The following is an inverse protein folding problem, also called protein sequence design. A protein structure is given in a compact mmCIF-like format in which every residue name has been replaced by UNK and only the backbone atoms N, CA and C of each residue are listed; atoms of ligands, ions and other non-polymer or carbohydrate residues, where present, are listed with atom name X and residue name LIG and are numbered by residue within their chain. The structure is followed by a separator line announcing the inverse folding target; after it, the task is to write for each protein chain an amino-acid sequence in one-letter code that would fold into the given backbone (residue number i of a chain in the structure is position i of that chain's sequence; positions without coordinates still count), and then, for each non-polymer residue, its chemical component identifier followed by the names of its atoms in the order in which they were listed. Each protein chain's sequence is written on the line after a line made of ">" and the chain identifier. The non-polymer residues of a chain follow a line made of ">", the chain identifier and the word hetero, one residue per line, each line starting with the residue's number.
data_IF_737584495062
#
_entry.id   IF_737584495062
#
_cell.length_a   1.000
_cell.length_b   1.000
_cell.length_c   1.000
_cell.angle_alpha   90.00
_cell.angle_beta   90.00
_cell.angle_gamma   90.00
#
_symmetry.space_group_name_H-M   'P 1'
#
loop_
_entity.id
_entity.type
_entity.pdbx_description
1 polymer ?
#
# COMPACT_ATOMS: atom_id res chain seq x y z
N UNK A 1 -5.00 6.56 -30.20
CA UNK A 1 -3.59 6.73 -30.51
C UNK A 1 -3.21 6.46 -32.13
N UNK A 2 -3.90 5.93 -32.97
CA UNK A 2 -4.15 6.17 -34.41
C UNK A 2 -3.81 7.48 -35.14
N UNK A 3 -4.81 8.46 -34.54
CA UNK A 3 -5.08 10.09 -34.91
C UNK A 3 -3.71 10.48 -34.99
N UNK A 4 -3.58 10.77 -33.92
CA UNK A 4 -1.91 10.92 -33.61
C UNK A 4 -0.46 10.72 -34.18
N UNK A 5 -0.46 9.29 -34.49
CA UNK A 5 0.72 9.22 -35.15
C UNK A 5 0.59 9.14 -36.89
N UNK A 6 -1.04 9.45 -37.57
CA UNK A 6 -1.33 9.87 -38.60
C UNK A 6 -1.30 11.33 -38.51
N UNK A 7 -1.31 12.57 -37.55
CA UNK A 7 -0.87 13.42 -38.00
C UNK A 7 0.80 14.00 -37.89
N UNK A 8 1.26 12.92 -36.93
CA UNK A 8 2.48 13.28 -37.24
C UNK A 8 3.37 13.05 -38.41
N UNK A 9 2.90 11.69 -38.94
CA UNK A 9 3.29 11.39 -40.58
C UNK A 9 2.87 12.60 -41.31
N UNK A 10 1.43 12.83 -40.90
CA UNK A 10 1.00 13.41 -42.04
C UNK A 10 2.14 15.22 -41.85
N UNK A 11 2.08 15.48 -40.45
CA UNK A 11 2.91 16.92 -40.95
C UNK A 11 4.61 16.80 -41.43
N UNK A 12 5.02 15.61 -40.75
CA UNK A 12 6.44 15.20 -41.81
C UNK A 12 6.71 15.15 -43.17
N UNK A 13 5.32 14.32 -43.83
CA UNK A 13 5.34 14.70 -44.93
C UNK A 13 4.86 15.70 -46.04
N UNK A 14 4.37 17.21 -44.99
CA UNK A 14 3.72 18.19 -45.43
C UNK A 14 4.80 18.95 -45.48
N UNK A 15 5.71 19.16 -44.30
CA UNK A 15 6.98 19.61 -44.30
C UNK A 15 7.76 19.54 -45.47
N UNK A 16 8.15 18.02 -45.63
CA UNK A 16 8.72 17.53 -46.81
C UNK A 16 8.32 17.92 -48.23
N UNK A 17 7.07 17.62 -48.71
CA UNK A 17 6.95 18.10 -49.72
C UNK A 17 6.88 19.80 -50.01
N UNK A 18 7.13 20.59 -48.49
CA UNK A 18 6.71 22.17 -48.41
C UNK A 18 7.92 22.64 -48.85
N UNK A 19 9.04 21.65 -48.26
CA UNK A 19 10.95 22.27 -48.00
C UNK A 19 11.23 21.39 -49.39
N UNK A 20 10.68 20.68 -50.27
CA UNK A 20 11.67 19.73 -51.79
C UNK A 20 10.98 20.64 -52.66
N UNK A 21 9.46 21.11 -52.91
CA UNK A 21 9.01 21.50 -53.56
C UNK A 21 8.99 23.18 -53.80
N UNK A 22 8.83 23.52 -52.78
CA UNK A 22 8.71 25.69 -52.65
C UNK A 22 9.97 26.17 -52.38
N UNK A 23 11.02 25.22 -52.02
CA UNK A 23 12.43 26.10 -51.84
C UNK A 23 12.28 26.95 -50.32
N UNK A 24 10.92 26.82 -49.73
CA UNK A 24 11.39 27.17 -48.46
C UNK A 24 12.03 27.04 -47.30
N UNK A 25 12.94 27.73 -46.72
CA UNK A 25 14.08 27.09 -45.77
C UNK A 25 12.88 26.73 -44.38
N UNK A 26 12.65 25.63 -44.35
CA UNK A 26 11.65 25.33 -43.56
C UNK A 26 12.22 25.27 -42.10
N UNK A 27 13.21 25.67 -41.36
CA UNK A 27 13.99 26.12 -40.13
C UNK A 27 12.72 26.02 -39.26
N UNK A 28 12.00 27.23 -39.45
CA UNK A 28 10.89 28.02 -38.36
C UNK A 28 9.71 26.62 -38.26
N UNK A 29 9.11 26.17 -39.15
CA UNK A 29 7.99 25.24 -39.32
C UNK A 29 8.23 24.18 -38.23
N UNK A 30 9.64 23.50 -38.69
CA UNK A 30 10.17 22.26 -37.92
C UNK A 30 10.46 22.64 -36.35
N UNK A 31 10.69 24.04 -36.13
CA UNK A 31 11.00 24.31 -34.35
C UNK A 31 9.82 24.67 -33.60
N UNK A 32 8.27 24.95 -34.95
CA UNK A 32 7.32 25.30 -34.07
C UNK A 32 6.43 23.69 -33.76
N UNK A 33 6.72 23.11 -34.59
CA UNK A 33 6.31 21.35 -34.05
C UNK A 33 6.73 20.80 -33.00
N UNK A 34 8.12 20.82 -33.30
CA UNK A 34 9.26 20.56 -32.18
C UNK A 34 8.81 21.02 -30.64
N UNK A 35 8.44 22.51 -30.64
CA UNK A 35 8.03 23.39 -29.84
C UNK A 35 7.13 22.72 -29.27
N UNK A 36 5.83 22.76 -29.69
CA UNK A 36 4.66 22.48 -29.57
C UNK A 36 4.22 20.59 -29.07
N UNK A 37 5.19 20.29 -29.53
CA UNK A 37 5.49 19.17 -28.75
C UNK A 37 6.33 18.40 -27.27
N UNK A 38 7.08 19.79 -27.18
CA UNK A 38 7.89 19.45 -26.52
C UNK A 38 7.12 20.21 -25.03
N UNK A 39 6.33 21.03 -25.28
CA UNK A 39 5.12 21.70 -24.19
C UNK A 39 3.99 20.58 -24.15
N UNK A 40 3.50 20.16 -25.23
CA UNK A 40 2.60 19.03 -25.11
C UNK A 40 3.52 18.50 -24.34
N UNK A 41 4.41 17.11 -24.40
CA UNK A 41 4.88 16.21 -23.45
C UNK A 41 5.31 17.57 -21.76
N UNK A 42 5.87 18.25 -22.18
CA UNK A 42 5.94 18.71 -20.89
C UNK A 42 4.81 18.61 -20.16
N UNK A 43 3.64 18.80 -20.22
CA UNK A 43 2.64 19.17 -19.40
C UNK A 43 2.50 18.14 -18.86
N UNK A 44 2.92 17.33 -17.84
CA UNK A 44 2.11 16.39 -16.84
C UNK A 44 1.14 16.45 -17.01
N UNK A 45 0.19 14.95 -17.29
CA UNK A 45 -1.39 14.91 -17.32
C UNK A 45 -1.35 15.03 -15.48
N UNK A 46 -2.33 16.10 -14.68
CA UNK A 46 -2.24 15.81 -13.38
C UNK A 46 -2.70 14.79 -13.23
N UNK A 47 -2.06 14.04 -12.74
CA UNK A 47 -2.50 12.99 -12.09
C UNK A 47 -3.49 12.84 -10.97
N UNK A 48 -4.97 12.21 -11.50
CA UNK A 48 -5.65 12.42 -10.76
C UNK A 48 -5.28 12.16 -9.24
N UNK A 49 -5.12 12.69 -7.91
CA UNK A 49 -5.01 12.55 -6.75
C UNK A 49 -5.34 11.31 -6.19
N UNK A 50 -4.95 10.20 -5.84
CA UNK A 50 -6.05 8.77 -5.23
C UNK A 50 -6.81 9.62 -3.76
N UNK A 51 -8.26 9.55 -3.84
CA UNK A 51 -8.84 9.93 -2.84
C UNK A 51 -9.62 9.22 -2.68
N UNK A 52 -8.83 8.62 -1.06
CA UNK A 52 -9.36 7.19 -0.62
C UNK A 52 -11.02 7.35 -0.08
N UNK A 53 -11.76 6.05 -0.56
CA UNK A 53 -13.11 6.13 -0.32
C UNK A 53 -13.35 6.29 0.89
N UNK A 54 -14.13 6.96 1.96
CA UNK A 54 -14.85 7.06 2.93
C UNK A 54 -15.28 5.63 3.80
N UNK A 55 -16.49 4.92 2.38
CA UNK A 55 -17.25 4.25 2.70
C UNK A 55 -16.81 2.42 2.17
N UNK A 56 -17.32 1.62 3.18
CA UNK A 56 -17.16 0.51 2.59
C UNK A 56 -17.69 -0.25 1.39
N UNK A 57 -18.89 0.73 0.84
CA UNK A 57 -18.86 0.07 -0.63
C UNK A 57 -17.74 1.01 -1.74
N UNK A 58 -17.79 2.26 -1.45
CA UNK A 58 -16.53 2.68 -1.95
C UNK A 58 -15.30 2.11 -1.87
N UNK A 59 -14.93 1.51 -1.38
CA UNK A 59 -13.42 0.28 -0.86
C UNK A 59 -14.04 -0.71 -1.76
N UNK A 60 -15.46 -1.45 -1.97
CA UNK A 60 -15.18 -2.81 -2.45
C UNK A 60 -15.70 -2.35 -3.95
N UNK A 61 -15.93 -1.43 -4.69
CA UNK A 61 -16.32 -0.66 -6.04
C UNK A 61 -14.66 -0.75 -6.63
N UNK A 62 -14.00 -0.39 -5.68
CA UNK A 62 -12.38 -0.06 -6.38
C UNK A 62 -11.70 -1.64 -6.33
N UNK A 63 -11.84 -2.42 -5.28
CA UNK A 63 -11.70 -3.96 -5.60
C UNK A 63 -12.02 -4.51 -6.86
N UNK A 64 -13.46 -4.23 -6.87
CA UNK A 64 -14.14 -4.64 -8.34
C UNK A 64 -13.22 -4.19 -9.99
N UNK A 65 -13.13 -2.31 -9.38
CA UNK A 65 -12.06 -1.94 -10.57
C UNK A 65 -10.63 -2.56 -10.92
N UNK A 66 -9.87 -3.14 -10.03
CA UNK A 66 -8.82 -3.68 -9.86
C UNK A 66 -8.96 -5.16 -10.11
N UNK A 67 -10.07 -5.94 -9.84
CA UNK A 67 -10.50 -7.33 -10.58
C UNK A 67 -10.78 -7.29 -11.80
N UNK A 68 -11.71 -6.47 -12.74
CA UNK A 68 -11.58 -5.86 -13.79
C UNK A 68 -10.44 -5.82 -14.76
N UNK A 69 -9.63 -4.77 -14.14
CA UNK A 69 -8.50 -4.81 -14.89
C UNK A 69 -7.38 -5.83 -14.97
N UNK A 70 -7.54 -6.96 -13.92
CA UNK A 70 -6.59 -8.19 -13.84
C UNK A 70 -7.24 -8.83 -15.32
N UNK A 71 -8.74 -9.30 -15.00
CA UNK A 71 -9.36 -9.80 -16.32
C UNK A 71 -9.10 -9.87 -17.60
N UNK A 72 -8.82 -8.38 -17.83
CA UNK A 72 -8.65 -7.62 -18.95
C UNK A 72 -6.94 -7.97 -19.45
N UNK A 73 -6.52 -8.15 -18.21
CA UNK A 73 -4.66 -8.45 -18.74
C UNK A 73 -4.07 -9.79 -19.01
N UNK A 74 -4.66 -10.74 -17.58
CA UNK A 74 -4.48 -11.82 -17.79
C UNK A 74 -5.02 -13.03 -18.53
N UNK A 75 -5.68 -12.84 -18.37
CA UNK A 75 -7.19 -13.49 -19.19
C UNK A 75 -7.59 -14.72 -19.02
N UNK A 76 -6.93 -14.99 -17.74
CA UNK A 76 -7.25 -16.81 -16.70
C UNK A 76 -8.55 -16.37 -16.13
N UNK A 77 -8.93 -17.36 -16.00
CA UNK A 77 -9.93 -17.26 -14.78
C UNK A 77 -9.83 -18.01 -13.57
N UNK A 78 -8.95 -18.89 -14.38
CA UNK A 78 -8.35 -19.42 -12.70
C UNK A 78 -7.66 -18.60 -11.44
N UNK A 79 -7.19 -17.66 -11.70
CA UNK A 79 -6.76 -16.57 -10.71
C UNK A 79 -7.70 -14.85 -10.67
N UNK A 80 -8.59 -15.18 -11.20
CA UNK A 80 -9.95 -14.04 -11.25
C UNK A 80 -10.45 -14.47 -9.66
N UNK A 81 -10.82 -16.35 -9.83
CA UNK A 81 -11.55 -16.93 -8.58
C UNK A 81 -10.63 -16.79 -7.43
N UNK A 82 -9.80 -16.64 -7.11
CA UNK A 82 -8.89 -16.73 -6.12
C UNK A 82 -9.16 -15.29 -5.10
N UNK A 83 -8.82 -14.14 -6.34
CA UNK A 83 -8.82 -12.83 -5.79
C UNK A 83 -10.47 -12.71 -4.95
N UNK A 84 -11.39 -13.63 -6.15
CA UNK A 84 -13.05 -13.46 -5.68
C UNK A 84 -13.41 -13.46 -4.53
N UNK A 85 -12.60 -14.79 -4.33
CA UNK A 85 -12.88 -15.58 -2.63
C UNK A 85 -12.06 -14.71 -1.77
N UNK A 86 -10.58 -14.14 -1.97
CA UNK A 86 -10.24 -13.14 -1.00
C UNK A 86 -11.12 -11.95 -0.66
N UNK A 87 -12.03 -11.18 -1.38
CA UNK A 87 -12.53 -10.10 -1.38
C UNK A 87 -13.61 -10.95 -0.89
N UNK A 88 -14.71 -11.61 -0.83
CA UNK A 88 -15.91 -12.30 -0.58
C UNK A 88 -15.38 -12.73 1.06
N UNK A 89 -14.41 -13.04 1.54
CA UNK A 89 -13.82 -13.56 2.90
C UNK A 89 -13.34 -11.92 3.73
N UNK A 90 -12.67 -11.03 3.23
CA UNK A 90 -13.20 -9.85 3.91
C UNK A 90 -14.31 -9.39 4.09
N UNK A 91 -15.65 -9.17 3.13
CA UNK A 91 -16.49 -8.90 2.93
C UNK A 91 -17.33 -9.73 3.63
N UNK A 92 -17.54 -11.03 3.78
CA UNK A 92 -18.35 -11.87 4.78
C UNK A 92 -18.05 -12.06 6.27
N UNK A 93 -16.90 -11.38 6.65
CA UNK A 93 -16.32 -11.10 7.85
C UNK A 93 -17.57 -10.76 8.57
N UNK A 94 -17.60 -11.33 9.76
CA UNK A 94 -18.97 -11.01 10.39
C UNK A 94 -18.09 -12.19 12.03
N UNK A 95 -18.90 -11.61 13.03
CA UNK A 95 -18.49 -12.37 13.80
C UNK A 95 -18.37 -11.40 15.50
N UNK A 96 -17.46 -11.97 16.64
CA UNK A 96 -17.06 -11.68 17.85
C UNK A 96 -15.53 -10.53 17.06
N UNK A 97 -15.71 -9.96 17.98
CA UNK A 97 -14.46 -8.79 17.97
C UNK A 97 -12.65 -9.83 18.20
N UNK A 98 -11.94 -9.85 17.17
CA UNK A 98 -10.76 -10.61 16.94
C UNK A 98 -9.84 -9.71 17.80
N UNK A 99 -9.23 -9.80 18.60
CA UNK A 99 -8.38 -8.99 19.52
C UNK A 99 -7.04 -10.12 19.23
N UNK A 100 -5.45 -9.51 19.52
CA UNK A 100 -4.25 -10.44 19.51
C UNK A 100 -3.30 -9.60 20.64
N UNK A 101 -3.09 -10.55 21.08
CA UNK A 101 -2.10 -10.01 22.56
C UNK A 101 -0.46 -10.38 22.02
N UNK A 102 0.17 -9.26 22.33
CA UNK A 102 1.52 -9.65 21.83
C UNK A 102 2.86 -9.28 22.90
N UNK A 103 3.48 -10.00 23.77
CA UNK A 103 4.83 -9.81 24.65
C UNK A 103 5.55 -8.95 23.70
N UNK A 104 5.93 -7.79 24.48
CA UNK A 104 7.16 -6.91 23.80
C UNK A 104 8.51 -7.45 25.30
N UNK A 105 9.40 -7.15 25.01
CA UNK A 105 10.65 -7.12 25.87
C UNK A 105 10.83 -8.22 26.49
N UNK A 106 10.30 -9.65 26.52
CA UNK A 106 10.37 -10.22 27.24
C UNK A 106 9.04 -10.83 28.16
N UNK A 107 8.13 -9.62 27.99
CA UNK A 107 7.19 -9.61 29.34
C UNK A 107 6.26 -10.39 29.25
N UNK A 108 5.93 -11.25 30.47
CA UNK A 108 4.68 -12.37 30.18
C UNK A 108 3.29 -11.79 30.03
N UNK A 109 2.97 -10.31 30.20
CA UNK A 109 1.68 -10.16 29.90
C UNK A 109 0.67 -10.83 30.79
N UNK A 110 -0.57 -10.10 30.49
CA UNK A 110 -1.64 -11.09 31.45
C UNK A 110 -1.97 -12.08 31.06
N UNK A 111 -2.55 -13.26 31.87
CA UNK A 111 -3.11 -14.18 31.46
C UNK A 111 -4.12 -13.99 30.60
N UNK A 112 -4.70 -15.04 29.75
CA UNK A 112 -5.84 -15.28 28.87
C UNK A 112 -6.82 -15.69 29.77
N UNK A 113 -7.25 -16.02 31.35
CA UNK A 113 -8.38 -15.79 31.98
C UNK A 113 -8.24 -14.59 32.49
N UNK A 114 -7.64 -13.81 33.23
CA UNK A 114 -7.74 -12.48 33.29
C UNK A 114 -8.05 -11.25 32.50
N UNK A 115 -7.42 -11.55 31.08
CA UNK A 115 -7.69 -10.16 30.38
C UNK A 115 -8.92 -10.71 29.62
N UNK A 116 -9.46 -11.80 29.67
CA UNK A 116 -11.08 -12.40 28.84
C UNK A 116 -11.85 -11.56 29.75
N UNK A 117 -11.57 -12.20 31.05
CA UNK A 117 -12.62 -11.44 32.45
C UNK A 117 -12.47 -10.55 32.60
N UNK A 118 -11.31 -9.34 32.47
CA UNK A 118 -11.56 -7.91 32.86
C UNK A 118 -11.70 -7.18 31.37
N UNK A 119 -11.65 -7.72 29.32
CA UNK A 119 -12.51 -7.14 28.88
C UNK A 119 -13.88 -7.84 28.58
N UNK A 120 -14.29 -8.55 29.55
CA UNK A 120 -15.96 -9.07 29.40
C UNK A 120 -17.12 -7.95 29.24
N UNK A 121 -17.58 -7.97 28.32
CA UNK A 121 -18.19 -6.72 27.92
C UNK A 121 -20.07 -7.44 26.93
N UNK A 122 -20.95 -6.48 26.59
CA UNK A 122 -21.46 -7.46 25.85
C UNK A 122 -21.49 -7.14 24.56
N UNK A 123 -20.23 -7.28 24.32
CA UNK A 123 -20.10 -7.97 22.34
C UNK A 123 -19.07 -9.04 22.89
N UNK A 124 -19.09 -9.98 21.70
CA UNK A 124 -18.64 -11.32 21.93
C UNK A 124 -17.22 -11.06 21.64
N UNK A 125 -16.18 -11.32 22.14
CA UNK A 125 -14.95 -11.20 21.49
C UNK A 125 -13.93 -12.72 21.88
N UNK A 126 -12.89 -13.02 20.38
CA UNK A 126 -12.00 -13.79 20.34
C UNK A 126 -10.88 -12.97 21.08
N UNK A 127 -10.21 -13.91 21.98
CA UNK A 127 -8.64 -12.82 22.31
C UNK A 127 -7.41 -14.28 21.71
N UNK A 128 -6.39 -13.73 21.20
CA UNK A 128 -5.15 -14.55 20.59
C UNK A 128 -3.99 -14.48 21.09
N UNK A 129 -3.80 -15.05 21.95
CA UNK A 129 -2.24 -14.95 22.74
C UNK A 129 -1.54 -15.29 20.90
N UNK A 130 -0.38 -14.20 20.87
CA UNK A 130 0.49 -14.39 19.84
C UNK A 130 1.62 -14.49 21.06
N UNK A 131 2.99 -15.57 20.31
CA UNK A 131 4.15 -15.76 20.58
C UNK A 131 4.91 -14.02 20.56
N UNK A 132 5.99 -13.77 21.44
CA UNK A 132 6.81 -12.41 20.90
C UNK A 132 7.38 -12.36 19.40
N UNK A 133 7.06 -11.17 18.75
CA UNK A 133 7.83 -10.80 17.64
C UNK A 133 9.22 -10.99 17.54
N UNK A 134 9.45 -12.26 17.22
CA UNK A 134 11.12 -12.34 16.71
C UNK A 134 11.66 -12.03 15.20
N UNK A 135 13.01 -12.29 15.31
CA UNK A 135 13.43 -11.46 13.88
C UNK A 135 13.72 -12.60 13.79
N UNK A 136 13.18 -13.70 13.08
CA UNK A 136 13.90 -14.97 11.87
C UNK A 136 14.65 -14.05 10.81
N UNK A 137 15.71 -14.79 10.62
CA UNK A 137 16.70 -14.59 9.34
C UNK A 137 16.79 -12.96 9.01
N UNK A 138 16.64 -11.86 10.00
CA UNK A 138 17.24 -10.19 9.72
C UNK A 138 16.36 -9.76 9.14
N UNK A 139 15.05 -10.05 8.46
CA UNK A 139 14.06 -9.62 7.81
C UNK A 139 13.15 -9.59 9.04
N UNK A 140 12.85 -7.94 9.16
CA UNK A 140 11.76 -7.76 10.27
C UNK A 140 10.29 -7.50 9.51
N UNK A 141 9.14 -8.48 9.38
CA UNK A 141 7.97 -8.24 8.46
C UNK A 141 7.03 -8.27 9.08
N UNK A 142 6.31 -7.08 9.47
CA UNK A 142 4.78 -7.46 9.51
C UNK A 142 3.79 -9.05 9.83
N UNK A 143 3.74 -9.53 11.11
CA UNK A 143 3.24 -10.80 10.92
C UNK A 143 1.68 -10.65 9.87
N UNK A 144 1.47 -11.04 9.02
CA UNK A 144 -0.04 -11.16 8.23
C UNK A 144 -1.14 -11.19 9.02
N UNK A 145 -0.73 -12.45 10.25
CA UNK A 145 -2.23 -12.81 10.96
C UNK A 145 -2.61 -11.72 12.02
N UNK A 146 -1.96 -10.53 12.26
CA UNK A 146 -1.89 -9.19 13.45
C UNK A 146 -2.85 -8.55 12.04
N UNK A 147 -2.82 -8.68 11.03
CA UNK A 147 -3.58 -7.88 9.98
C UNK A 147 -5.27 -8.27 10.32
N UNK A 148 -5.55 -8.97 10.03
CA UNK A 148 -6.70 -9.92 10.63
C UNK A 148 -7.43 -9.50 11.65
N UNK A 149 -6.35 -9.04 12.87
CA UNK A 149 -7.38 -8.95 13.85
C UNK A 149 -7.62 -6.98 13.98
N UNK A 150 -9.00 -7.37 14.72
CA UNK A 150 -9.71 -5.61 14.91
C UNK A 150 -9.32 -4.38 15.63
N UNK A 151 -8.46 -5.42 16.45
CA UNK A 151 -6.86 -5.01 17.76
C UNK A 151 -5.76 -5.58 17.88
N UNK A 152 -5.05 -4.64 18.29
CA UNK A 152 -3.92 -5.55 19.13
C UNK A 152 -3.42 -4.62 20.23
N UNK A 153 -3.17 -5.91 21.52
CA UNK A 153 -2.56 -4.96 22.36
C UNK A 153 -1.30 -5.33 22.79
N UNK A 154 -0.21 -4.80 23.10
CA UNK A 154 0.97 -5.21 23.11
C UNK A 154 1.11 -4.87 24.31
N UNK A 155 2.08 -5.83 25.29
CA UNK A 155 1.60 -5.68 27.13
C UNK A 155 3.29 -5.61 26.91
N UNK A 156 4.19 -4.38 27.23
CA UNK A 156 5.45 -4.37 27.76
C UNK A 156 5.49 -3.90 29.23
N UNK A 157 6.69 -4.57 29.98
CA UNK A 157 7.35 -4.38 31.01
C UNK A 157 8.34 -2.94 30.99
N UNK A 158 8.48 -2.26 31.77
CA UNK A 158 9.22 -1.04 31.55
C UNK A 158 11.04 -1.67 31.92
N UNK A 159 12.13 -0.94 31.15
CA UNK A 159 11.61 0.08 29.88
C UNK A 159 11.70 -0.66 28.66
N UNK A 160 10.98 0.08 27.74
CA UNK A 160 10.95 -0.39 26.99
C UNK A 160 12.48 -0.28 25.85
N UNK A 161 12.76 -1.59 24.97
CA UNK A 161 14.01 -1.62 24.41
C UNK A 161 13.90 -1.26 23.07
N UNK A 162 14.88 -0.66 22.33
CA UNK A 162 15.27 -0.31 20.97
C UNK A 162 14.46 -1.55 20.03
N UNK A 163 14.70 -2.82 20.40
CA UNK A 163 14.09 -3.45 19.63
C UNK A 163 12.41 -4.07 19.84
N UNK A 164 11.87 -3.29 20.76
CA UNK A 164 10.59 -3.58 21.03
C UNK A 164 10.03 -1.97 20.10
N UNK A 165 10.51 -0.55 20.09
CA UNK A 165 10.45 0.55 19.52
C UNK A 165 10.37 0.53 18.12
N UNK A 166 11.01 -0.29 17.84
CA UNK A 166 11.58 -1.10 16.00
C UNK A 166 9.86 -1.79 15.45
N UNK A 167 9.38 -2.65 16.32
CA UNK A 167 8.16 -3.58 16.27
C UNK A 167 7.09 -2.37 16.32
N UNK A 168 6.67 -1.37 17.43
CA UNK A 168 5.46 -0.94 17.53
C UNK A 168 5.97 0.45 16.78
N UNK A 169 7.15 0.96 15.32
CA UNK A 169 7.06 1.53 14.37
C UNK A 169 6.27 0.76 13.25
N UNK A 170 6.87 -0.53 13.03
CA UNK A 170 6.11 -1.25 12.24
C UNK A 170 4.60 -1.76 12.23
N UNK A 171 4.07 -1.42 13.30
CA UNK A 171 2.73 -1.33 13.31
C UNK A 171 1.68 0.11 12.12
N UNK A 172 1.00 -0.90 11.02
CA UNK A 172 0.41 -0.01 9.68
C UNK A 172 -0.19 1.00 10.77
N UNK A 173 -0.53 2.30 9.94
CA UNK A 173 -0.95 3.16 10.80
C UNK A 173 -2.59 3.55 11.26
N UNK A 174 -3.16 2.72 10.46
CA UNK A 174 -4.32 2.25 9.70
C UNK A 174 -4.88 1.30 10.86
N UNK A 175 -4.13 0.69 11.83
CA UNK A 175 -4.74 -0.69 12.42
C UNK A 175 -4.47 -0.31 14.10
N UNK A 176 -5.79 -0.15 14.32
CA UNK A 176 -6.48 -0.22 15.97
C UNK A 176 -4.89 -0.74 16.76
N UNK A 177 -3.80 -0.21 17.87
CA UNK A 177 -3.38 -1.11 18.45
C UNK A 177 -3.14 -0.06 19.84
N UNK A 178 -3.29 -0.83 21.22
CA UNK A 178 -2.88 -0.37 22.34
C UNK A 178 -1.33 -0.85 23.16
N UNK A 179 -1.18 0.12 23.72
CA UNK A 179 0.09 -0.77 24.52
C UNK A 179 -0.18 -0.52 26.05
N UNK A 180 0.36 -1.54 26.82
CA UNK A 180 -0.25 -2.25 28.07
C UNK A 180 1.13 -2.15 28.74
N UNK A 181 1.56 -1.01 29.14
CA UNK A 181 3.15 -0.87 29.89
C UNK A 181 2.87 -1.56 31.52
N UNK A 182 3.17 -2.24 32.16
CA UNK A 182 3.52 -2.72 33.26
C UNK A 182 4.55 -2.29 34.42
N UNK A 183 4.31 -2.07 35.24
CA UNK A 183 5.27 -1.79 36.23
C UNK A 183 5.78 -2.17 37.85
N UNK A 184 6.39 -3.05 37.96
CA UNK A 184 6.81 -3.74 38.97
C UNK A 184 7.04 -2.74 41.11
N UNK A 185 7.44 -1.22 40.10
CA UNK A 185 7.68 -1.04 41.17
C UNK A 185 7.17 0.28 41.59
N UNK A 186 6.98 0.44 43.28
CA UNK A 186 6.14 1.17 43.55
C UNK A 186 6.83 2.40 43.30
N UNK A 187 7.74 2.78 43.08
CA UNK A 187 8.67 3.93 43.57
C UNK A 187 8.88 4.48 42.09
N UNK A 188 8.90 3.72 40.80
CA UNK A 188 9.76 4.10 39.71
C UNK A 188 8.12 4.24 38.87
N UNK A 189 7.44 3.65 39.23
CA UNK A 189 5.97 3.87 37.65
C UNK A 189 5.72 4.80 36.99
N UNK A 190 5.83 6.29 37.86
CA UNK A 190 5.68 7.53 36.93
C UNK A 190 6.50 8.07 36.22
N UNK A 191 7.71 7.52 36.74
CA UNK A 191 9.42 8.29 35.94
C UNK A 191 9.45 7.12 34.87
N UNK A 192 8.90 5.45 34.69
CA UNK A 192 9.44 5.11 34.01
C UNK A 192 8.20 4.89 32.76
N UNK A 193 6.60 5.72 33.49
CA UNK A 193 6.02 5.75 32.19
C UNK A 193 6.22 6.32 31.41
N UNK A 194 6.83 7.77 32.24
CA UNK A 194 6.73 9.06 31.05
C UNK A 194 8.09 9.17 30.73
N UNK A 195 9.13 8.04 30.87
CA UNK A 195 10.10 7.77 29.78
C UNK A 195 9.60 6.73 29.02
N UNK A 196 8.75 5.81 28.47
CA UNK A 196 8.50 5.27 27.60
C UNK A 196 7.29 6.01 26.70
N UNK A 197 6.59 6.94 27.62
CA UNK A 197 6.05 7.74 26.45
C UNK A 197 6.57 8.58 25.87
N UNK A 198 7.83 9.23 26.16
CA UNK A 198 8.91 10.33 25.50
C UNK A 198 9.46 9.22 24.57
N UNK A 199 9.92 8.17 24.43
CA UNK A 199 10.49 7.51 23.48
C UNK A 199 9.52 6.94 22.16
N UNK A 200 8.33 6.68 22.61
CA UNK A 200 7.09 6.44 21.73
C UNK A 200 6.66 7.53 20.75
N UNK A 201 6.33 7.28 19.38
CA UNK A 201 5.94 8.15 18.48
C UNK A 201 4.65 8.76 18.67
N UNK A 202 4.42 9.72 18.51
CA UNK A 202 3.28 10.59 18.78
C UNK A 202 1.39 9.77 19.07
N UNK A 203 1.65 9.20 17.90
CA UNK A 203 0.42 8.29 17.46
C UNK A 203 0.16 7.45 19.04
N UNK A 204 1.02 6.85 19.56
CA UNK A 204 1.11 6.21 20.68
C UNK A 204 0.55 6.66 22.15
N UNK A 205 0.94 8.02 22.06
CA UNK A 205 0.51 9.20 23.70
C UNK A 205 -0.81 8.72 23.93
N UNK A 206 -1.84 8.58 23.25
CA UNK A 206 -3.03 8.59 23.24
C UNK A 206 -3.31 6.85 23.82
N UNK A 207 -3.04 5.91 23.34
CA UNK A 207 -2.76 4.48 23.52
C UNK A 207 -2.59 3.86 24.65
N UNK A 208 -1.56 4.45 25.28
CA UNK A 208 -1.29 4.11 27.05
C UNK A 208 -1.64 3.99 27.42
N UNK A 209 -1.91 2.36 28.06
CA UNK A 209 -2.43 1.89 29.20
C UNK A 209 -1.62 1.46 30.33
N UNK A 210 -1.92 2.09 31.62
CA UNK A 210 -0.68 1.80 32.80
C UNK A 210 -1.15 0.74 33.58
N UNK A 211 -0.62 -0.38 34.13
CA UNK A 211 -1.12 -1.07 34.51
C UNK A 211 -0.58 -1.29 36.02
N UNK A 212 -0.42 -0.38 37.28
CA UNK A 212 -0.01 -0.52 38.52
C UNK A 212 -0.18 -1.81 39.05
N UNK A 213 0.57 -2.14 39.92
CA UNK A 213 0.71 -3.70 40.54
C UNK A 213 -0.46 -3.80 41.75
N UNK A 214 -1.31 -2.36 42.09
CA UNK A 214 -2.30 -2.20 43.10
C UNK A 214 -3.68 -2.30 42.33
N UNK A 215 -3.37 -1.76 40.81
CA UNK A 215 -4.74 -1.73 39.69
C UNK A 215 -5.18 -3.11 39.49
N UNK A 216 -6.73 -2.89 39.72
CA UNK A 216 -7.24 -3.72 38.63
C UNK A 216 -6.70 -3.46 37.24
N UNK A 217 -6.56 -4.78 36.60
CA UNK A 217 -6.52 -5.08 35.33
C UNK A 217 -7.96 -4.67 34.40
N UNK A 218 -9.21 -4.60 35.04
CA UNK A 218 -10.23 -4.10 34.64
C UNK A 218 -10.53 -2.67 34.41
N UNK A 219 -9.87 -1.78 35.55
CA UNK A 219 -9.91 -0.67 35.34
C UNK A 219 -8.95 -0.08 34.37
N UNK A 220 -7.67 -0.44 34.38
CA UNK A 220 -6.64 0.00 33.58
C UNK A 220 -7.03 -0.42 31.55
N UNK A 221 -7.71 -1.64 31.85
CA UNK A 221 -8.57 -1.69 30.07
C UNK A 221 -9.47 -0.93 29.62
N UNK A 222 -10.46 -0.12 30.35
CA UNK A 222 -11.34 0.57 30.34
C UNK A 222 -10.96 1.65 28.82
N UNK A 223 -10.21 2.00 28.95
CA UNK A 223 -10.57 3.03 27.49
C UNK A 223 -10.77 2.13 26.15
N UNK A 224 -9.61 1.09 26.11
CA UNK A 224 -9.39 0.09 25.71
C UNK A 224 -11.08 -0.81 25.45
N UNK A 225 -11.71 -0.97 26.18
CA UNK A 225 -13.10 -1.45 26.17
C UNK A 225 -13.95 -0.71 25.43
N UNK A 226 -14.13 0.59 25.69
CA UNK A 226 -14.59 1.58 24.78
C UNK A 226 -14.34 1.84 23.30
N UNK A 227 -13.20 1.80 22.90
CA UNK A 227 -12.86 1.27 21.47
C UNK A 227 -12.89 0.07 20.91
N UNK A 228 -13.41 -1.09 21.09
CA UNK A 228 -13.99 -2.17 20.71
C UNK A 228 -14.80 -2.37 19.63
N UNK A 229 -15.60 -1.90 20.47
CA UNK A 229 -16.90 -1.71 19.07
C UNK A 229 -16.51 -1.02 17.75
N UNK A 230 -15.51 0.23 18.09
CA UNK A 230 -15.43 0.96 16.80
C UNK A 230 -14.61 0.63 15.78
N UNK A 231 -13.71 -0.15 16.58
CA UNK A 231 -12.25 -0.61 15.88
C UNK A 231 -12.77 -2.26 15.10
N UNK A 232 -13.98 -2.75 15.56
CA UNK A 232 -14.58 -3.89 14.42
C UNK A 232 -15.17 -3.50 13.91
N UNK A 233 -15.76 -2.36 13.49
CA UNK A 233 -16.63 -1.59 12.26
C UNK A 233 -15.22 -1.17 11.29
N UNK A 234 -14.44 -0.45 12.11
CA UNK A 234 -13.59 -0.09 11.00
C UNK A 234 -12.45 -0.84 10.27
N UNK A 235 -12.22 -2.27 10.47
CA UNK A 235 -11.64 -3.44 9.92
C UNK A 235 -11.68 -3.69 8.77
N UNK A 236 -13.57 -4.06 8.35
CA UNK A 236 -13.49 -4.34 6.74
C UNK A 236 -13.36 -3.33 6.00
N UNK A 237 -13.62 -2.11 6.28
CA UNK A 237 -12.97 -1.08 5.35
C UNK A 237 -11.27 -0.76 5.43
N UNK A 238 -11.03 -1.28 6.29
CA UNK A 238 -8.84 -1.25 6.73
C UNK A 238 -8.84 -2.68 5.76
N UNK A 239 -9.36 -3.75 5.83
CA UNK A 239 -8.97 -4.96 5.00
C UNK A 239 -9.44 -4.80 3.54
N UNK A 240 -10.40 -3.76 3.47
CA UNK A 240 -10.14 -3.79 1.81
C UNK A 240 -9.35 -3.16 1.14
N UNK A 241 -8.83 -1.72 2.17
CA UNK A 241 -7.86 -0.99 1.75
C UNK A 241 -6.61 -1.65 1.38
N UNK A 242 -6.06 -2.63 2.56
CA UNK A 242 -5.17 -3.27 2.05
C UNK A 242 -5.19 -4.68 1.33
N UNK A 243 -6.11 -5.21 0.96
CA UNK A 243 -6.49 -5.74 -0.51
C UNK A 243 -6.05 -5.21 -1.76
N UNK A 244 -6.79 -4.16 -1.71
CA UNK A 244 -6.84 -3.10 -2.86
C UNK A 244 -5.21 -2.39 -3.59
N UNK A 245 -4.45 -2.44 -2.41
CA UNK A 245 -3.29 -1.30 -1.95
C UNK A 245 -1.94 -2.75 -2.41
N UNK A 246 -2.79 -4.27 -2.20
CA UNK A 246 -1.61 -5.34 -2.56
C UNK A 246 -2.03 -5.54 -3.55
N UNK A 247 -3.18 -5.87 -4.47
CA UNK A 247 -3.89 -6.25 -5.82
C UNK A 247 -3.07 -4.94 -6.99
N UNK A 248 -2.75 -4.06 -6.34
CA UNK A 248 -2.74 -2.78 -6.95
C UNK A 248 -1.67 -2.94 -7.11
N UNK A 249 -0.35 -3.23 -6.31
CA UNK A 249 0.99 -3.34 -6.47
C UNK A 249 1.30 -4.86 -7.56
N UNK A 250 0.40 -6.11 -7.23
CA UNK A 250 0.74 -6.94 -8.02
C UNK A 250 0.90 -6.69 -9.41
N UNK A 251 -0.76 -5.77 -10.16
CA UNK A 251 -1.05 -5.96 -11.16
C UNK A 251 -0.18 -4.73 -11.71
N UNK A 252 0.65 -3.29 -11.07
CA UNK A 252 2.10 -2.83 -11.02
C UNK A 252 2.78 -3.71 -11.59
N UNK A 253 3.48 -4.48 -10.67
CA UNK A 253 4.64 -5.09 -11.28
C UNK A 253 4.02 -6.56 -12.63
N UNK A 254 3.38 -6.48 -12.52
CA UNK A 254 2.52 -7.53 -14.29
C UNK A 254 2.77 -6.64 -15.36
N UNK A 255 2.17 -5.50 -15.07
CA UNK A 255 2.75 -4.08 -15.94
C UNK A 255 3.67 -3.89 -16.74
N UNK A 256 4.81 -3.98 -15.63
CA UNK A 256 6.06 -3.49 -15.57
C UNK A 256 6.81 -5.02 -16.67
N UNK A 257 6.80 -5.81 -16.12
CA UNK A 257 6.76 -7.30 -16.92
C UNK A 257 6.25 -7.28 -18.23
N UNK A 258 5.51 -7.03 -18.72
CA UNK A 258 4.84 -6.60 -19.67
C UNK A 258 5.47 -5.64 -20.53
N UNK A 259 5.53 -4.48 -20.36
CA UNK A 259 6.14 -3.23 -21.01
C UNK A 259 7.62 -3.43 -20.92
N UNK A 260 8.41 -4.20 -19.91
CA UNK A 260 9.78 -4.56 -20.24
C UNK A 260 9.80 -5.48 -21.47
N UNK A 261 9.08 -6.87 -21.66
CA UNK A 261 9.00 -7.41 -22.73
C UNK A 261 8.63 -6.68 -24.10
N UNK A 262 7.58 -5.69 -24.11
CA UNK A 262 7.55 -5.01 -25.18
C UNK A 262 8.93 -4.09 -25.75
N UNK A 263 9.10 -3.12 -24.86
CA UNK A 263 10.12 -2.60 -24.87
C UNK A 263 11.49 -3.78 -25.80
N UNK A 264 11.81 -4.39 -25.14
CA UNK A 264 13.06 -5.38 -25.07
C UNK A 264 12.61 -5.75 -27.37
N UNK A 265 11.57 -6.23 -27.24
CA UNK A 265 11.39 -6.78 -28.58
C UNK A 265 11.23 -5.27 -29.67
N UNK A 266 11.19 -3.71 -29.06
CA UNK A 266 11.40 -2.80 -29.99
C UNK A 266 12.39 -2.52 -30.17
N UNK A 267 13.13 -2.71 -29.09
CA UNK A 267 14.57 -2.26 -28.90
C UNK A 267 15.49 -2.97 -30.28
N UNK A 268 15.07 -4.16 -30.23
CA UNK A 268 15.39 -5.20 -31.08
C UNK A 268 14.99 -4.60 -33.00
N UNK A 269 13.90 -5.01 -32.74
CA UNK A 269 13.01 -3.99 -34.02
C UNK A 269 13.48 -2.44 -34.56
N UNK A 270 14.20 -1.79 -33.62
CA UNK A 270 14.69 -0.31 -33.64
C UNK A 270 16.26 -0.54 -34.42
N UNK A 271 16.55 -1.77 -33.62
CA UNK A 271 18.26 -1.62 -33.63
C UNK A 271 18.44 -2.28 -35.18
N UNK A 272 17.68 -3.30 -35.85
CA UNK A 272 17.92 -4.09 -36.93
C UNK A 272 17.14 -3.17 -38.25
N UNK A 273 16.10 -2.19 -37.77
CA UNK A 273 15.71 -1.29 -38.85
C UNK A 273 17.10 -0.13 -39.01
N UNK A 274 17.77 0.04 -38.14
CA UNK A 274 19.10 1.14 -38.78
C UNK A 274 20.30 0.30 -38.77
N UNK A 275 20.46 -0.80 -38.68
CA UNK A 275 21.13 -1.49 -39.16
C UNK A 275 21.49 -2.13 -40.88
N UNK A 276 19.80 -2.03 -41.48
CA UNK A 276 19.30 -2.13 -42.46
C UNK A 276 19.21 -1.25 -43.55
N UNK A 277 19.41 0.51 -42.85
CA UNK A 277 18.86 1.68 -43.85
C UNK A 277 20.01 1.60 -44.07
N UNK A 278 20.64 2.46 -45.56
CA UNK A 278 21.66 3.02 -45.56
C UNK A 278 21.12 4.26 -45.62
N UNK A 279 20.36 4.92 -45.13
CA UNK A 279 19.77 6.54 -45.27
C UNK A 279 19.32 7.25 -43.62
N UNK A 280 20.46 7.74 -43.43
CA UNK A 280 20.37 8.26 -42.08
C UNK A 280 18.94 9.05 -41.92
N UNK A 281 18.27 9.39 -42.25
CA UNK A 281 17.02 10.47 -42.42
C UNK A 281 15.99 9.16 -41.99
N UNK A 282 16.10 7.70 -42.69
CA UNK A 282 14.92 7.05 -42.43
C UNK A 282 15.04 6.36 -40.62
N UNK A 283 16.18 6.22 -39.95
CA UNK A 283 16.69 6.23 -38.95
C UNK A 283 15.80 6.42 -38.09
N UNK A 284 15.78 8.23 -37.99
CA UNK A 284 15.10 9.00 -36.95
C UNK A 284 13.77 8.50 -37.27
N UNK A 285 13.22 8.27 -38.19
CA UNK A 285 11.83 7.97 -38.38
C UNK A 285 11.71 6.80 -37.53
N UNK A 286 12.72 5.61 -38.07
CA UNK A 286 11.83 4.60 -37.06
C UNK A 286 11.95 4.43 -35.91
N UNK A 287 13.16 5.28 -35.24
CA UNK A 287 12.56 5.80 -33.41
C UNK A 287 11.73 6.29 -33.31
N UNK A 288 11.15 7.04 -34.29
CA UNK A 288 9.83 7.84 -33.90
C UNK A 288 8.85 7.13 -33.86
N UNK A 289 8.89 6.50 -34.66
CA UNK A 289 7.52 5.75 -35.08
C UNK A 289 7.50 4.38 -33.91
N UNK A 290 8.67 3.46 -33.41
CA UNK A 290 8.69 2.87 -32.52
C UNK A 290 8.51 3.57 -31.00
N UNK A 291 9.24 4.75 -30.40
CA UNK A 291 8.44 5.19 -29.56
C UNK A 291 7.16 5.21 -29.21
N UNK A 292 6.22 5.86 -30.14
CA UNK A 292 4.52 6.07 -30.66
C UNK A 292 4.15 4.83 -30.32
N UNK A 293 5.03 3.69 -30.78
CA UNK A 293 4.06 2.42 -30.56
C UNK A 293 3.73 2.05 -28.67
N UNK A 294 5.10 2.62 -28.31
CA UNK A 294 5.21 1.94 -26.54
C UNK A 294 4.40 3.17 -25.87
N UNK A 295 3.83 4.05 -26.55
CA UNK A 295 2.46 5.31 -26.18
C UNK A 295 0.89 4.75 -25.81
#
# INVERSE_FOLDING_TARGET
>A
LRPLALAGAGLLAGQWLISDVMHVPGGGLGLLAAGGVVIWLGRKPSQPRFAAPVSLDGWMTRCQEVLDQYVRFEQQPSADLARRAELKRVLDRCGPVRMAMVALGGSQGPNEADLSSSLAGPAPMTLSLCHPLTTDDGSRSWPGGLLDQDLILFSLQAPLLASDLLWLQQVPDDQPAWLLVSTDAKDASTDAVAAVRDDLPERWRERILVQESSMQLRTALAPLRRSLKQAAVETRPRLLADLHRRWQRDLESLRRERFLQIQQRTQWVVAGSVMASPIASLDLLAVAVANGLMI
#
